data_IF_535017776529
#
_entry.id   IF_535017776529
#
_cell.length_a   1.000
_cell.length_b   1.000
_cell.length_c   1.000
_cell.angle_alpha   90.00
_cell.angle_beta   90.00
_cell.angle_gamma   90.00
#
_symmetry.space_group_name_H-M   'P 1'
#
loop_
_entity.id
_entity.type
_entity.pdbx_description
1 polymer ?
#
# COMPACT_ATOMS: atom_id res chain seq x y z
N UNK A 1 -23.38 -9.88 -43.77
CA UNK A 1 -22.83 -10.39 -42.42
C UNK A 1 -23.37 -10.62 -41.92
N UNK A 2 -23.36 -11.84 -41.40
CA UNK A 2 -24.25 -12.48 -40.37
C UNK A 2 -24.11 -12.12 -38.56
N UNK A 3 -24.70 -11.66 -38.15
CA UNK A 3 -24.55 -11.61 -36.48
C UNK A 3 -23.77 -12.50 -35.56
N UNK A 4 -23.89 -13.78 -36.47
CA UNK A 4 -22.87 -14.89 -35.55
C UNK A 4 -21.29 -14.41 -36.65
N UNK A 5 -21.01 -13.80 -37.37
CA UNK A 5 -19.74 -13.17 -37.65
C UNK A 5 -19.52 -11.89 -36.87
N UNK A 6 -20.42 -11.10 -36.45
CA UNK A 6 -19.95 -9.96 -35.93
C UNK A 6 -19.71 -10.43 -34.59
N UNK A 7 -19.94 -11.44 -33.87
CA UNK A 7 -20.22 -11.54 -32.49
C UNK A 7 -18.54 -12.02 -32.31
N UNK A 8 -18.18 -13.17 -33.08
CA UNK A 8 -16.76 -13.74 -33.90
C UNK A 8 -15.66 -12.85 -33.41
N UNK A 9 -16.33 -11.65 -34.22
CA UNK A 9 -14.82 -11.03 -34.72
C UNK A 9 -14.63 -10.05 -32.92
N UNK A 10 -15.84 -9.48 -32.78
CA UNK A 10 -16.01 -9.02 -31.68
C UNK A 10 -15.53 -9.42 -30.31
N UNK A 11 -15.76 -10.79 -30.41
CA UNK A 11 -14.71 -11.83 -29.26
C UNK A 11 -13.17 -11.66 -29.38
N UNK A 12 -12.72 -12.27 -30.80
CA UNK A 12 -11.35 -12.13 -30.87
C UNK A 12 -10.75 -11.08 -31.03
N UNK A 13 -11.48 -9.81 -31.36
CA UNK A 13 -10.71 -8.37 -31.07
C UNK A 13 -10.47 -8.38 -29.05
N UNK A 14 -11.40 -8.15 -28.80
CA UNK A 14 -11.80 -8.06 -26.79
C UNK A 14 -10.20 -9.09 -26.72
N UNK A 15 -10.65 -10.50 -27.14
CA UNK A 15 -9.25 -11.25 -26.53
C UNK A 15 -7.79 -10.69 -27.27
N UNK A 16 -7.57 -10.38 -28.19
CA UNK A 16 -6.33 -9.70 -29.11
C UNK A 16 -5.74 -8.45 -28.31
N UNK A 17 -6.86 -7.53 -27.73
CA UNK A 17 -7.03 -6.77 -26.55
C UNK A 17 -5.93 -6.99 -25.57
N UNK A 18 -7.20 -7.73 -24.92
CA UNK A 18 -6.36 -8.39 -23.41
C UNK A 18 -5.16 -8.98 -23.59
N UNK A 19 -4.97 -10.33 -24.17
CA UNK A 19 -3.49 -10.39 -24.61
C UNK A 19 -2.70 -8.99 -25.26
N UNK A 20 -2.38 -8.40 -25.56
CA UNK A 20 -1.78 -7.18 -25.91
C UNK A 20 -1.33 -6.61 -24.79
N UNK A 21 -2.70 -6.03 -23.79
CA UNK A 21 -2.32 -5.67 -22.47
C UNK A 21 -1.29 -6.24 -21.36
N UNK A 22 -1.67 -7.56 -21.03
CA UNK A 22 -1.14 -8.66 -20.20
C UNK A 22 0.63 -8.71 -20.99
N UNK A 23 0.93 -8.92 -21.95
CA UNK A 23 1.99 -8.92 -22.78
C UNK A 23 3.09 -7.20 -22.63
N UNK A 24 2.56 -6.51 -22.87
CA UNK A 24 3.01 -5.42 -23.28
C UNK A 24 4.05 -4.40 -21.75
N UNK A 25 5.13 -4.28 -22.22
CA UNK A 25 6.04 -4.16 -21.58
C UNK A 25 6.24 -2.71 -20.76
N UNK A 26 6.21 -2.48 -19.46
CA UNK A 26 5.87 -1.03 -18.69
C UNK A 26 7.22 -0.62 -19.84
N UNK A 27 6.33 1.37 -19.80
CA UNK A 27 7.32 2.03 -20.21
C UNK A 27 8.49 2.20 -19.34
N UNK A 28 10.08 2.35 -19.89
CA UNK A 28 11.39 2.39 -19.05
C UNK A 28 11.21 3.27 -18.25
N UNK A 29 11.49 3.41 -17.07
CA UNK A 29 11.64 3.83 -15.98
C UNK A 29 10.66 3.92 -15.18
N UNK A 30 9.12 3.19 -15.27
CA UNK A 30 8.12 3.02 -14.66
C UNK A 30 8.46 1.94 -13.47
N UNK A 31 9.36 1.28 -14.20
CA UNK A 31 9.99 -0.25 -13.20
C UNK A 31 11.06 -0.53 -12.82
N UNK A 32 11.67 -0.20 -11.63
CA UNK A 32 13.63 -0.86 -10.67
C UNK A 32 13.02 -2.26 -10.25
N UNK A 33 13.80 -2.48 -10.83
CA UNK A 33 14.05 -4.24 -9.80
C UNK A 33 15.71 -3.84 -9.32
N UNK A 34 15.60 -3.66 -8.25
CA UNK A 34 16.86 -3.96 -7.41
C UNK A 34 17.58 -4.73 -7.35
N UNK A 35 18.80 -4.96 -7.00
CA UNK A 35 19.58 -6.04 -6.55
C UNK A 35 19.08 -6.72 -5.42
N UNK A 36 18.49 -8.35 -5.42
CA UNK A 36 18.28 -9.19 -4.74
C UNK A 36 19.33 -9.08 -3.27
N UNK A 37 18.68 -8.43 -1.95
CA UNK A 37 19.40 -8.17 -0.74
C UNK A 37 19.10 -10.15 0.32
N UNK A 38 20.21 -10.44 0.39
CA UNK A 38 19.86 -11.67 1.56
C UNK A 38 19.31 -11.36 2.98
N UNK A 39 18.19 -11.79 3.16
CA UNK A 39 17.35 -11.10 3.96
C UNK A 39 17.65 -12.38 5.28
N UNK A 40 18.10 -11.77 6.71
CA UNK A 40 18.66 -12.65 7.66
C UNK A 40 17.78 -13.18 8.24
N UNK A 41 16.96 -12.29 9.04
CA UNK A 41 15.42 -12.57 9.99
C UNK A 41 14.33 -11.92 9.49
N UNK A 42 13.37 -12.11 9.06
CA UNK A 42 11.88 -11.46 7.97
C UNK A 42 11.35 -10.97 9.69
N UNK A 43 11.25 -10.10 9.99
CA UNK A 43 10.11 -10.20 11.08
C UNK A 43 8.53 -9.79 10.21
N UNK A 44 7.59 -10.31 10.78
CA UNK A 44 6.24 -10.07 10.30
C UNK A 44 5.51 -9.01 11.62
N UNK A 45 5.35 -7.86 10.94
CA UNK A 45 4.55 -6.83 11.75
C UNK A 45 3.23 -6.78 11.32
N UNK A 46 2.36 -6.64 12.56
CA UNK A 46 0.72 -6.47 12.41
C UNK A 46 -0.17 -5.30 13.06
N UNK A 47 -1.12 -4.98 12.35
CA UNK A 47 -2.00 -4.05 12.67
C UNK A 47 -3.33 -4.35 12.98
N UNK A 48 -3.47 -4.80 14.44
CA UNK A 48 -4.55 -5.78 15.18
C UNK A 48 -5.12 -4.54 15.48
N UNK A 49 -6.79 -4.77 15.55
CA UNK A 49 -8.12 -4.61 16.47
C UNK A 49 -8.36 -5.51 17.42
N UNK A 50 -8.59 -5.78 18.74
CA UNK A 50 -9.38 -6.41 19.31
C UNK A 50 -10.65 -5.72 19.94
N UNK A 51 -11.59 -6.28 19.72
CA UNK A 51 -13.02 -5.97 20.22
C UNK A 51 -13.21 -6.58 21.36
N UNK A 52 -13.55 -6.98 22.66
CA UNK A 52 -13.59 -7.27 23.78
C UNK A 52 -15.52 -7.56 23.88
N UNK A 53 -15.76 -9.09 24.69
CA UNK A 53 -17.07 -8.91 24.97
C UNK A 53 -17.95 -7.68 25.66
N UNK A 54 -16.77 -7.20 26.48
CA UNK A 54 -16.93 -6.22 27.35
C UNK A 54 -17.39 -4.89 26.97
N UNK A 55 -16.76 -4.44 25.45
CA UNK A 55 -17.23 -3.08 24.92
C UNK A 55 -15.65 -2.49 24.48
N UNK A 56 -14.59 -3.22 25.48
CA UNK A 56 -13.46 -2.74 25.30
C UNK A 56 -12.97 -2.79 24.07
N UNK A 57 -11.82 -1.72 23.37
CA UNK A 57 -11.56 -2.05 22.32
C UNK A 57 -9.77 -1.51 22.46
N UNK A 58 -9.06 -2.90 21.80
CA UNK A 58 -7.61 -3.03 21.95
C UNK A 58 -6.81 -2.35 20.38
N UNK A 59 -6.03 -1.52 20.50
CA UNK A 59 -5.40 -1.39 18.80
C UNK A 59 -3.87 -1.26 19.33
N UNK A 60 -3.29 -2.68 18.50
CA UNK A 60 -1.47 -2.34 18.46
C UNK A 60 -1.61 -1.86 16.94
N UNK A 61 -0.36 -1.30 16.73
CA UNK A 61 -0.23 -0.51 15.60
C UNK A 61 1.93 -0.78 15.36
N UNK A 62 2.11 -2.15 15.14
CA UNK A 62 3.18 -2.43 15.19
C UNK A 62 4.05 -1.80 13.78
N UNK A 63 2.91 -1.94 12.87
CA UNK A 63 3.67 -1.58 11.57
C UNK A 63 4.45 -0.04 11.10
N UNK A 64 3.27 0.93 12.38
CA UNK A 64 3.52 2.54 12.69
C UNK A 64 4.59 2.53 13.09
N UNK A 65 4.65 1.67 14.39
CA UNK A 65 5.41 1.59 15.40
C UNK A 65 7.36 1.55 15.09
N UNK A 66 7.20 0.69 13.98
CA UNK A 66 8.22 0.21 13.66
C UNK A 66 8.55 1.76 12.24
N UNK A 67 7.63 2.16 12.02
CA UNK A 67 8.01 3.66 10.65
C UNK A 67 8.57 4.76 11.81
N UNK A 68 8.13 4.83 13.04
CA UNK A 68 8.60 6.06 13.75
C UNK A 68 9.93 5.55 14.25
N UNK A 69 10.52 4.55 14.63
CA UNK A 69 11.68 4.05 14.79
C UNK A 69 12.54 3.94 14.00
N UNK A 70 12.22 3.44 12.60
CA UNK A 70 12.87 3.95 11.49
C UNK A 70 13.25 5.49 10.96
N UNK A 71 12.39 6.58 11.16
CA UNK A 71 12.47 7.97 10.94
C UNK A 71 13.23 8.12 12.41
N UNK A 72 13.43 7.96 13.68
CA UNK A 72 14.33 8.34 14.43
C UNK A 72 15.44 7.70 14.71
N UNK A 73 15.77 6.75 13.28
CA UNK A 73 16.72 6.50 12.76
C UNK A 73 17.72 6.53 12.30
N UNK A 74 17.23 7.51 11.18
CA UNK A 74 17.60 8.40 9.60
C UNK A 74 18.44 9.09 10.03
N UNK A 75 19.95 9.12 9.28
CA UNK A 75 20.65 9.97 9.58
C UNK A 75 21.26 10.64 8.29
N UNK A 76 20.64 10.87 7.21
CA UNK A 76 20.72 10.87 6.02
C UNK A 76 19.70 12.05 5.24
N UNK A 77 18.78 10.93 5.09
CA UNK A 77 17.86 11.56 3.96
C UNK A 77 15.89 10.14 4.56
N UNK A 78 15.13 11.04 4.23
CA UNK A 78 13.66 10.20 4.42
C UNK A 78 13.29 10.41 3.25
N UNK A 79 12.66 9.45 2.39
CA UNK A 79 11.63 9.92 1.70
C UNK A 79 10.34 9.27 1.27
N UNK A 80 8.96 9.65 1.76
CA UNK A 80 8.15 9.97 2.37
C UNK A 80 7.42 9.51 0.66
N UNK A 81 6.84 8.92 0.10
CA UNK A 81 5.62 8.48 -0.53
C UNK A 81 4.63 7.75 0.00
N UNK A 82 3.27 8.19 -0.03
CA UNK A 82 2.17 7.81 1.09
C UNK A 82 1.30 8.14 0.11
N UNK A 83 0.12 6.90 -0.55
CA UNK A 83 -0.79 7.66 -1.08
C UNK A 83 -2.11 8.45 -0.96
N UNK A 84 -1.98 8.19 0.89
CA UNK A 84 -3.03 8.88 2.06
C UNK A 84 -1.93 9.56 2.77
N UNK A 85 -2.00 10.64 3.41
CA UNK A 85 -1.74 10.94 4.55
C UNK A 85 -2.54 12.49 4.75
N UNK A 86 -3.62 11.70 5.45
CA UNK A 86 -4.85 12.62 6.18
C UNK A 86 -5.04 11.80 7.93
N UNK A 87 -5.83 12.81 8.21
CA UNK A 87 -6.19 12.74 9.55
C UNK A 87 -7.89 12.50 9.80
N UNK A 88 -8.43 12.10 8.75
CA UNK A 88 -10.19 11.75 8.42
C UNK A 88 -10.59 10.37 9.28
N UNK A 89 -10.80 11.04 10.39
CA UNK A 89 -11.59 9.81 11.12
C UNK A 89 -12.71 9.93 11.42
N UNK A 90 -13.88 9.58 11.88
CA UNK A 90 -15.09 10.02 12.64
C UNK A 90 -15.28 10.40 13.83
N UNK A 91 -15.53 11.77 14.33
CA UNK A 91 -15.58 12.57 15.32
C UNK A 91 -15.67 11.68 16.68
N UNK A 92 -16.68 10.09 17.07
CA UNK A 92 -16.94 9.75 17.68
C UNK A 92 -16.08 8.14 18.08
N UNK A 93 -15.03 7.72 16.59
CA UNK A 93 -14.19 6.60 16.86
C UNK A 93 -12.90 7.42 17.69
N UNK A 94 -12.57 6.97 18.87
CA UNK A 94 -11.06 7.10 19.23
C UNK A 94 -10.18 6.50 18.48
N UNK A 95 -9.05 6.90 17.98
CA UNK A 95 -8.41 6.43 16.77
C UNK A 95 -6.71 7.12 17.36
N UNK A 96 -5.73 6.78 17.22
CA UNK A 96 -4.34 7.02 17.27
C UNK A 96 -3.88 8.37 16.22
N UNK A 97 -3.48 9.14 16.34
CA UNK A 97 -3.19 10.51 15.76
C UNK A 97 -2.11 10.09 14.44
N UNK A 98 -2.34 9.05 13.89
CA UNK A 98 -1.17 8.36 13.00
C UNK A 98 -0.49 9.39 12.49
N UNK A 99 -1.01 10.24 11.35
CA UNK A 99 -0.83 11.27 9.99
C UNK A 99 -0.34 12.64 11.11
N UNK A 100 -0.57 12.77 11.98
CA UNK A 100 -0.08 14.32 13.06
C UNK A 100 1.44 13.31 13.56
N UNK A 101 1.38 12.49 14.17
CA UNK A 101 2.46 12.22 15.00
C UNK A 101 3.74 11.82 13.53
N UNK A 102 3.61 11.16 12.65
CA UNK A 102 4.21 10.93 11.52
C UNK A 102 4.65 12.29 11.04
N UNK A 103 4.13 14.08 11.08
CA UNK A 103 4.28 15.06 10.90
C UNK A 103 5.49 15.30 11.65
N UNK A 104 4.81 15.08 13.06
CA UNK A 104 5.71 15.24 13.95
C UNK A 104 7.15 15.27 13.83
N UNK A 105 7.24 13.79 13.92
CA UNK A 105 8.31 13.10 13.84
C UNK A 105 9.05 13.46 12.80
N UNK A 106 8.44 13.56 11.49
CA UNK A 106 9.51 14.31 10.09
C UNK A 106 10.08 15.57 10.51
N UNK A 107 8.88 16.60 11.36
CA UNK A 107 10.11 18.06 11.60
C UNK A 107 11.04 18.11 12.73
N UNK A 108 11.48 17.06 13.57
CA UNK A 108 12.44 16.97 14.93
C UNK A 108 13.55 16.86 14.49
#
# INVERSE_FOLDING_TARGET
>A
MTLKLLILLLLLTLAGIGLYHTQKPLPPGISYRGTAVPLEEPVLLTDVTRHYQDGREERDHEIFDEVFRLVGQANEFILVDMFLFNSTAPENVAHRPLAQQLTEALLA
#
